data_IF_025669084385
#
_entry.id   IF_025669084385
#
_cell.length_a   1.000
_cell.length_b   1.000
_cell.length_c   1.000
_cell.angle_alpha   90.00
_cell.angle_beta   90.00
_cell.angle_gamma   90.00
#
_symmetry.space_group_name_H-M   'P 1'
#
loop_
_entity.id
_entity.type
_entity.pdbx_description
1 polymer ?
#
# COMPACT_ATOMS: atom_id res chain seq x y z
N UNK A 1 -29.66 -16.32 -36.79
CA UNK A 1 -28.66 -17.52 -36.68
C UNK A 1 -28.44 -17.96 -35.66
N UNK A 2 -28.40 -18.73 -35.23
CA UNK A 2 -28.06 -19.12 -33.73
C UNK A 2 -26.41 -19.91 -33.90
N UNK A 3 -25.50 -18.99 -34.19
CA UNK A 3 -24.03 -19.60 -33.62
C UNK A 3 -23.54 -19.87 -32.13
N UNK A 4 -23.75 -20.97 -31.88
CA UNK A 4 -23.76 -21.59 -30.57
C UNK A 4 -22.31 -22.30 -30.45
N UNK A 5 -21.52 -21.82 -31.06
CA UNK A 5 -20.15 -22.04 -30.93
C UNK A 5 -19.62 -22.33 -29.13
N UNK A 6 -19.29 -23.13 -28.83
CA UNK A 6 -18.67 -23.15 -27.51
C UNK A 6 -17.86 -22.20 -27.39
N UNK A 7 -18.18 -20.80 -26.88
CA UNK A 7 -16.87 -20.05 -26.41
C UNK A 7 -15.55 -20.92 -25.70
N UNK A 8 -14.65 -20.25 -26.31
CA UNK A 8 -13.24 -20.86 -25.35
C UNK A 8 -13.15 -20.12 -24.14
N UNK A 9 -12.64 -20.82 -23.13
CA UNK A 9 -12.42 -20.29 -21.54
C UNK A 9 -11.75 -18.59 -21.50
N UNK A 10 -11.04 -18.55 -22.89
CA UNK A 10 -10.07 -17.43 -23.08
C UNK A 10 -11.44 -16.17 -24.03
N UNK A 11 -12.44 -16.48 -24.63
CA UNK A 11 -13.03 -15.32 -24.96
C UNK A 11 -14.38 -15.38 -23.53
N UNK A 12 -14.48 -16.16 -22.74
CA UNK A 12 -15.86 -15.44 -21.64
C UNK A 12 -14.85 -14.91 -20.59
N UNK A 13 -13.30 -14.99 -20.51
CA UNK A 13 -13.00 -14.06 -19.64
C UNK A 13 -12.45 -12.77 -20.31
N UNK A 14 -12.04 -12.41 -21.48
CA UNK A 14 -12.35 -11.13 -22.27
C UNK A 14 -13.40 -10.26 -22.71
N UNK A 15 -14.39 -11.20 -22.50
CA UNK A 15 -15.81 -10.21 -22.12
C UNK A 15 -16.09 -10.25 -21.27
N UNK A 16 -15.49 -10.83 -19.64
CA UNK A 16 -15.91 -10.07 -18.70
C UNK A 16 -15.23 -8.83 -18.04
N UNK A 17 -13.92 -9.12 -18.93
CA UNK A 17 -13.17 -7.78 -18.53
C UNK A 17 -11.69 -7.55 -19.19
N UNK A 18 -11.59 -7.08 -20.39
CA UNK A 18 -10.38 -7.03 -21.27
C UNK A 18 -9.49 -6.13 -20.70
N UNK A 19 -9.18 -5.77 -19.83
CA UNK A 19 -7.62 -6.00 -18.67
C UNK A 19 -7.56 -6.58 -18.00
N UNK A 20 -8.02 -7.62 -17.79
CA UNK A 20 -7.81 -8.52 -16.73
C UNK A 20 -6.33 -9.09 -16.49
N UNK A 21 -5.85 -9.43 -17.45
CA UNK A 21 -4.32 -9.86 -17.35
C UNK A 21 -3.20 -8.91 -16.66
N UNK A 22 -3.71 -7.32 -17.13
CA UNK A 22 -2.54 -6.81 -16.53
C UNK A 22 -3.14 -6.16 -15.44
N UNK A 23 -4.23 -6.35 -14.67
CA UNK A 23 -5.06 -6.16 -13.59
C UNK A 23 -4.04 -7.22 -12.81
N UNK A 24 -4.25 -8.58 -12.86
CA UNK A 24 -3.81 -9.66 -11.95
C UNK A 24 -2.53 -10.01 -12.13
N UNK A 25 -1.61 -9.34 -13.19
CA UNK A 25 -0.34 -9.06 -12.86
C UNK A 25 -0.04 -8.21 -12.16
N UNK A 26 -0.12 -6.72 -12.01
CA UNK A 26 0.13 -5.80 -11.62
C UNK A 26 -0.52 -6.27 -9.70
N UNK A 27 -1.45 -7.37 -9.53
CA UNK A 27 -1.84 -7.29 -8.03
C UNK A 27 -0.54 -8.61 -7.48
N UNK A 28 -0.31 -9.34 -8.89
CA UNK A 28 0.86 -10.08 -8.13
C UNK A 28 1.86 -9.71 -8.19
N UNK A 29 2.72 -8.49 -9.23
CA UNK A 29 3.92 -7.58 -8.63
C UNK A 29 3.65 -6.92 -7.35
N UNK A 30 2.19 -7.02 -6.69
CA UNK A 30 2.23 -5.64 -5.99
C UNK A 30 2.19 -6.73 -4.52
N UNK A 31 2.16 -8.14 -4.83
CA UNK A 31 2.46 -9.23 -3.53
C UNK A 31 3.03 -9.38 -3.48
N UNK A 32 4.51 -9.70 -4.64
CA UNK A 32 6.04 -10.26 -4.15
C UNK A 32 6.56 -8.75 -3.73
N UNK A 33 6.45 -7.52 -4.20
CA UNK A 33 7.10 -6.19 -3.66
C UNK A 33 6.71 -6.24 -2.04
N UNK A 34 5.19 -6.20 -1.71
CA UNK A 34 5.26 -6.36 -0.43
C UNK A 34 5.61 -7.29 0.57
N UNK A 35 5.96 -8.92 -0.38
CA UNK A 35 6.58 -9.70 0.96
C UNK A 35 7.85 -9.38 0.61
N UNK A 36 8.70 -8.83 -0.03
CA UNK A 36 10.25 -8.38 0.38
C UNK A 36 10.28 -7.34 0.89
N UNK A 37 9.49 -5.84 0.83
CA UNK A 37 9.10 -4.90 1.80
C UNK A 37 9.15 -5.09 3.43
N UNK A 38 7.76 -6.12 3.34
CA UNK A 38 7.62 -6.86 5.08
C UNK A 38 8.90 -7.72 5.53
N UNK A 39 9.66 -8.42 4.47
CA UNK A 39 10.98 -9.06 4.72
C UNK A 39 11.87 -8.04 5.72
N UNK A 40 11.95 -7.19 5.00
CA UNK A 40 12.91 -6.16 5.38
C UNK A 40 12.56 -5.32 6.37
N UNK A 41 11.14 -5.14 6.31
CA UNK A 41 10.95 -4.54 7.54
C UNK A 41 11.10 -5.06 8.64
N UNK A 42 10.43 -6.62 8.57
CA UNK A 42 10.64 -7.11 9.71
C UNK A 42 11.59 -7.92 10.68
N UNK A 43 12.69 -8.02 9.59
CA UNK A 43 14.37 -8.08 9.94
C UNK A 43 14.60 -6.98 10.62
N UNK A 44 14.24 -5.42 10.21
CA UNK A 44 14.49 -4.78 11.10
C UNK A 44 13.72 -4.10 12.45
N UNK A 45 12.39 -4.98 12.30
CA UNK A 45 11.84 -4.98 13.88
C UNK A 45 12.68 -5.55 14.67
N UNK A 46 12.34 -7.08 14.08
CA UNK A 46 13.23 -8.24 14.88
C UNK A 46 14.74 -7.81 15.45
N UNK A 47 15.48 -7.00 14.69
CA UNK A 47 16.47 -6.44 15.56
C UNK A 47 16.80 -5.32 16.38
N UNK A 48 15.90 -4.12 16.07
CA UNK A 48 16.04 -2.82 16.69
C UNK A 48 14.56 -2.29 16.77
N UNK A 49 13.91 -3.53 17.54
CA UNK A 49 12.86 -2.42 17.69
C UNK A 49 12.76 -3.11 19.72
N UNK A 50 14.13 -3.62 20.30
CA UNK A 50 13.95 -3.66 21.72
C UNK A 50 13.85 -2.65 22.47
N UNK A 51 12.53 -2.04 22.93
CA UNK A 51 11.56 -1.04 23.85
C UNK A 51 13.10 -0.44 24.84
N UNK A 52 13.45 -1.49 25.48
CA UNK A 52 14.25 -1.13 26.56
C UNK A 52 15.74 -0.22 26.47
N UNK A 53 16.10 -0.83 24.96
CA UNK A 53 17.14 -0.43 24.21
C UNK A 53 17.15 0.86 23.55
N UNK A 54 16.16 1.19 23.06
CA UNK A 54 15.72 2.25 21.71
C UNK A 54 15.21 3.63 22.50
N UNK A 55 14.74 4.11 23.68
CA UNK A 55 14.49 4.83 24.54
C UNK A 55 15.87 5.87 24.98
N UNK A 56 16.95 5.03 25.15
CA UNK A 56 18.00 5.41 25.38
C UNK A 56 19.08 6.28 24.85
N UNK A 57 18.96 5.93 23.10
CA UNK A 57 19.27 6.48 22.29
C UNK A 57 18.03 7.80 21.22
N UNK A 58 18.11 8.93 21.71
CA UNK A 58 17.37 9.43 21.00
C UNK A 58 17.09 9.25 19.47
N UNK A 59 18.31 9.00 18.90
CA UNK A 59 18.31 8.94 17.27
C UNK A 59 17.60 8.11 16.74
N UNK A 60 17.02 7.43 17.34
CA UNK A 60 16.25 5.94 17.04
C UNK A 60 14.24 5.51 17.37
N UNK A 61 14.12 6.70 18.09
CA UNK A 61 12.92 6.66 18.26
C UNK A 61 11.85 6.66 17.60
N UNK A 62 12.20 6.78 16.34
CA UNK A 62 11.11 7.04 15.12
C UNK A 62 11.29 5.68 14.61
N UNK A 63 12.21 4.63 14.61
CA UNK A 63 11.95 3.27 14.23
C UNK A 63 11.03 2.30 14.61
N UNK A 64 11.03 2.86 16.27
CA UNK A 64 10.11 1.82 16.93
C UNK A 64 8.74 2.00 16.74
N UNK A 65 8.42 3.64 16.24
CA UNK A 65 7.17 3.56 16.29
C UNK A 65 6.73 3.41 14.93
N UNK A 66 7.58 3.67 13.59
CA UNK A 66 7.13 3.80 12.15
C UNK A 66 7.18 2.21 11.74
N UNK A 67 8.46 1.57 12.06
CA UNK A 67 8.00 0.12 11.00
C UNK A 67 7.19 -0.61 11.44
N UNK A 68 6.30 -0.74 12.66
CA UNK A 68 5.11 -1.36 12.82
C UNK A 68 4.44 -1.12 11.75
N UNK A 69 4.00 0.25 11.58
CA UNK A 69 3.06 0.72 10.61
C UNK A 69 3.16 0.16 9.24
N UNK A 70 4.62 0.10 8.86
CA UNK A 70 4.86 -0.82 7.79
C UNK A 70 4.47 -1.51 7.13
N UNK A 71 5.14 -2.39 8.49
CA UNK A 71 4.72 -3.95 8.64
C UNK A 71 2.93 -4.11 8.49
N UNK A 72 2.03 -3.30 9.14
CA UNK A 72 0.63 -3.47 8.70
C UNK A 72 0.15 -3.34 7.40
N UNK A 73 0.37 -1.75 6.49
CA UNK A 73 0.48 -1.54 5.39
C UNK A 73 0.78 -2.69 4.48
N UNK A 74 1.99 -3.53 4.54
CA UNK A 74 2.37 -4.41 3.72
C UNK A 74 2.00 -5.29 3.84
N UNK A 75 1.31 -6.04 4.99
CA UNK A 75 0.57 -7.24 5.41
C UNK A 75 -0.89 -7.19 4.46
N UNK A 76 -1.74 -5.85 5.06
CA UNK A 76 -2.86 -5.70 4.55
C UNK A 76 -2.86 -5.83 3.06
N UNK A 77 -2.20 -5.02 2.00
CA UNK A 77 -1.70 -5.04 0.81
C UNK A 77 -1.56 -6.47 0.35
N UNK A 78 -1.04 -7.31 1.26
CA UNK A 78 -0.51 -8.72 0.42
C UNK A 78 -2.21 -9.56 1.04
N UNK A 79 -2.77 -9.57 2.27
CA UNK A 79 -3.93 -9.84 1.99
C UNK A 79 -5.09 -9.65 0.94
N UNK A 80 -5.08 -8.24 0.24
CA UNK A 80 -6.15 -7.67 -0.33
C UNK A 80 -5.56 -8.15 -2.12
N UNK A 81 -4.54 -8.08 -2.00
CA UNK A 81 -3.86 -8.64 -3.02
C UNK A 81 -4.46 -10.42 -3.45
N UNK A 82 -4.01 -10.98 -2.54
CA UNK A 82 -4.45 -12.41 -2.62
C UNK A 82 -5.92 -12.93 -2.90
N UNK A 83 -6.78 -12.23 -2.09
CA UNK A 83 -7.90 -11.85 -1.75
C UNK A 83 -8.44 -11.57 -3.40
N UNK A 84 -8.10 -10.84 -4.01
CA UNK A 84 -8.51 -10.33 -5.31
C UNK A 84 -7.92 -11.15 -6.95
N UNK A 85 -6.96 -11.64 -6.10
CA UNK A 85 -6.35 -12.98 -7.35
C UNK A 85 -7.34 -14.33 -6.61
N UNK A 86 -7.19 -14.89 -5.56
CA UNK A 86 -8.62 -15.61 -5.82
C UNK A 86 -9.71 -15.22 -5.73
N UNK A 87 -10.46 -14.76 -5.63
CA UNK A 87 -11.87 -14.13 -5.90
C UNK A 87 -12.18 -14.02 -8.00
N UNK A 88 -11.00 -14.06 -8.36
CA UNK A 88 -10.65 -13.67 -10.25
C UNK A 88 -10.72 -15.20 -10.13
N UNK A 89 -9.96 -15.99 -9.39
CA UNK A 89 -9.62 -17.33 -9.94
C UNK A 89 -10.82 -18.50 -9.67
N UNK A 90 -11.64 -18.25 -7.94
CA UNK A 90 -12.60 -19.12 -7.79
C UNK A 90 -13.57 -18.92 -8.70
N UNK A 91 -14.46 -17.60 -8.73
CA UNK A 91 -15.85 -17.41 -8.77
C UNK A 91 -15.82 -18.09 -10.43
N UNK A 92 -16.98 -19.07 -10.93
CA UNK A 92 -17.57 -19.46 -11.85
C UNK A 92 -18.00 -18.78 -12.95
N UNK A 93 -18.41 -17.45 -12.69
CA UNK A 93 -18.34 -16.75 -13.21
C UNK A 93 -17.06 -15.63 -14.22
N UNK A 94 -16.16 -15.56 -13.54
CA UNK A 94 -14.54 -15.05 -13.13
C UNK A 94 -15.13 -13.75 -13.38
N UNK A 95 -16.54 -12.78 -12.75
CA UNK A 95 -16.77 -11.59 -12.91
C UNK A 95 -15.53 -10.92 -11.37
N UNK A 96 -15.04 -9.91 -12.23
CA UNK A 96 -14.30 -9.18 -10.73
C UNK A 96 -14.66 -9.17 -9.85
N UNK A 97 -14.04 -8.28 -8.67
CA UNK A 97 -14.56 -8.36 -7.32
C UNK A 97 -15.39 -6.72 -7.89
N UNK A 98 -16.23 -6.32 -6.78
CA UNK A 98 -17.21 -5.48 -7.04
C UNK A 98 -16.64 -4.53 -7.26
N UNK A 99 -16.85 -3.17 -8.09
CA UNK A 99 -15.76 -2.47 -8.64
C UNK A 99 -15.79 -0.92 -7.71
N UNK A 100 -16.51 -0.92 -6.48
CA UNK A 100 -17.19 -0.22 -5.99
C UNK A 100 -16.18 -0.69 -4.89
N UNK A 101 -16.42 -1.72 -4.09
CA UNK A 101 -15.30 -2.47 -2.97
C UNK A 101 -13.53 -2.02 -3.67
N UNK A 102 -13.63 -2.39 -4.54
CA UNK A 102 -12.12 -1.91 -5.12
C UNK A 102 -11.46 -0.33 -4.93
N UNK A 103 -12.75 -0.11 -5.81
CA UNK A 103 -12.16 1.44 -5.39
C UNK A 103 -11.81 1.85 -3.81
N UNK A 104 -12.51 1.89 -3.33
CA UNK A 104 -12.32 1.65 -1.53
C UNK A 104 -11.74 1.61 -1.13
N UNK A 105 -10.97 0.33 -1.15
CA UNK A 105 -9.81 -0.08 -0.44
C UNK A 105 -8.98 0.16 -1.26
N UNK A 106 -8.12 0.25 -2.87
CA UNK A 106 -7.22 0.48 -3.19
C UNK A 106 -6.95 2.18 -2.97
N UNK A 107 -8.05 2.55 -2.91
CA UNK A 107 -8.00 3.92 -2.14
C UNK A 107 -7.58 4.41 -0.77
N UNK A 108 -7.99 3.66 0.25
CA UNK A 108 -7.73 3.44 1.47
C UNK A 108 -5.97 2.95 1.33
N UNK A 109 -5.64 2.12 1.13
CA UNK A 109 -4.00 1.63 0.36
C UNK A 109 -2.78 2.66 0.26
N UNK A 110 -3.79 3.47 -1.08
CA UNK A 110 -3.08 4.28 -1.33
C UNK A 110 -2.99 5.58 -0.35
N UNK A 111 -4.05 5.73 0.32
CA UNK A 111 -3.61 7.24 1.31
C UNK A 111 -2.86 6.60 2.53
N UNK A 112 -2.74 5.78 2.94
CA UNK A 112 -1.93 4.44 4.20
C UNK A 112 -0.75 4.79 3.10
N UNK A 113 -0.18 4.26 2.32
CA UNK A 113 1.23 4.25 2.13
C UNK A 113 2.03 5.77 1.14
N UNK A 114 0.70 6.61 1.42
CA UNK A 114 1.40 7.90 1.46
C UNK A 114 2.18 8.20 2.62
N UNK A 115 1.31 7.91 3.82
CA UNK A 115 1.94 8.37 5.16
C UNK A 115 2.97 7.43 5.63
N UNK A 116 2.93 5.79 5.37
CA UNK A 116 4.05 4.78 5.70
C UNK A 116 5.36 5.29 4.84
N UNK A 117 4.99 5.56 3.45
CA UNK A 117 6.26 5.64 2.83
C UNK A 117 7.60 7.18 3.27
N UNK A 118 6.54 8.11 3.88
CA UNK A 118 6.99 8.98 4.37
C UNK A 118 7.86 8.63 5.52
N UNK A 119 7.11 8.30 6.34
CA UNK A 119 7.63 7.80 7.56
C UNK A 119 8.86 6.66 7.57
N UNK A 120 8.68 5.79 6.07
CA UNK A 120 10.19 5.31 5.85
C UNK A 120 10.75 5.74 4.97
N UNK A 121 10.81 7.00 4.85
CA UNK A 121 11.82 7.90 4.31
C UNK A 121 12.67 8.33 5.11
N UNK A 122 12.38 8.98 6.76
CA UNK A 122 12.74 9.48 7.56
C UNK A 122 13.41 8.37 8.28
N UNK A 123 12.99 7.17 8.85
CA UNK A 123 13.60 6.16 9.33
C UNK A 123 15.45 6.05 8.77
N UNK A 124 14.75 6.00 7.09
CA UNK A 124 15.98 5.61 6.33
C UNK A 124 17.36 6.61 6.22
N UNK A 125 16.56 8.01 6.27
CA UNK A 125 17.55 9.27 6.91
C UNK A 125 17.77 9.19 7.72
N UNK A 126 17.65 9.05 8.61
CA UNK A 126 17.94 8.51 10.11
C UNK A 126 18.91 7.78 10.50
N UNK A 127 19.00 6.54 9.92
CA UNK A 127 19.97 5.58 9.70
C UNK A 127 21.32 6.12 8.86
N UNK A 128 20.86 6.93 7.81
CA UNK A 128 21.91 7.26 6.86
C UNK A 128 22.78 8.25 7.79
N UNK A 129 22.35 9.53 8.76
CA UNK A 129 22.75 10.49 9.35
C UNK A 129 23.68 10.20 10.64
N UNK A 130 23.58 8.91 11.33
CA UNK A 130 23.84 8.24 12.30
C UNK A 130 25.30 7.66 12.43
N UNK A 131 25.65 8.94 13.50
CA UNK A 131 27.50 8.79 13.08
C UNK A 131 28.55 9.59 12.49
N UNK A 132 27.60 10.80 11.42
CA UNK A 132 28.39 11.38 10.64
C UNK A 132 28.85 12.66 11.07
N UNK A 133 28.06 12.86 12.21
CA UNK A 133 28.91 14.39 12.91
C UNK A 133 30.40 13.74 13.87
N UNK A 134 30.37 12.54 14.04
CA UNK A 134 31.81 11.56 14.37
C UNK A 134 31.13 11.59 16.15
N UNK A 135 29.62 11.81 16.39
CA UNK A 135 29.17 11.04 17.79
C UNK A 135 28.15 10.31 17.54
N UNK A 136 27.81 9.23 18.45
CA UNK A 136 26.97 8.15 18.41
C UNK A 136 26.73 8.73 19.94
N UNK A 137 25.14 9.41 20.44
CA UNK A 137 24.51 9.23 21.08
C UNK A 137 24.54 11.00 21.21
N UNK A 138 23.64 11.69 22.22
CA UNK A 138 23.37 12.92 23.23
C UNK A 138 23.13 14.45 22.35
N UNK A 139 22.53 14.00 21.54
CA UNK A 139 21.90 15.67 20.56
C UNK A 139 20.91 16.39 21.30
N UNK A 140 20.21 15.82 22.16
CA UNK A 140 18.84 16.55 22.78
C UNK A 140 18.43 16.91 24.11
N UNK A 141 19.16 16.12 24.80
CA UNK A 141 19.22 16.45 26.57
C UNK A 141 20.30 17.55 26.53
N UNK A 142 20.46 18.71 27.44
CA UNK A 142 21.18 19.29 28.26
C UNK A 142 21.25 18.61 29.29
N UNK A 143 21.74 17.34 29.73
CA UNK A 143 21.72 16.76 30.97
C UNK A 143 22.30 15.43 30.79
N UNK A 144 23.67 15.74 30.39
CA UNK A 144 25.01 14.61 30.90
C UNK A 144 24.57 12.92 30.00
N UNK A 145 24.02 12.89 29.00
CA UNK A 145 24.10 11.79 27.70
C UNK A 145 25.97 11.46 27.98
N UNK A 146 25.89 10.49 27.84
CA UNK A 146 26.87 9.51 26.95
C UNK A 146 27.36 9.79 25.83
N UNK A 147 28.51 10.42 25.70
CA UNK A 147 29.29 10.79 24.26
C UNK A 147 29.88 9.47 23.93
N UNK A 148 30.06 8.86 22.58
CA UNK A 148 30.20 8.10 22.17
C UNK A 148 31.56 8.82 21.19
N UNK A 149 32.46 8.61 20.63
CA UNK A 149 33.80 9.55 20.05
C UNK A 149 34.03 8.36 18.83
N UNK A 150 34.21 8.60 17.67
CA UNK A 150 35.11 7.39 16.63
C UNK A 150 35.97 7.27 16.71
N UNK A 151 36.69 6.18 16.99
CA UNK A 151 38.19 5.94 16.50
C UNK A 151 38.33 5.03 15.23
N UNK A 152 39.01 6.11 14.50
CA UNK A 152 39.25 5.78 13.49
C UNK A 152 40.10 4.28 12.65
N UNK A 153 40.96 4.26 13.94
CA UNK A 153 42.29 3.42 13.52
C UNK A 153 41.50 1.71 13.68
N UNK A 154 40.29 1.42 14.49
CA UNK A 154 39.91 0.01 14.81
C UNK A 154 38.66 -0.13 14.37
N UNK A 155 37.99 1.19 13.92
CA UNK A 155 36.21 1.24 13.29
C UNK A 155 35.18 1.51 14.05
N UNK A 156 36.01 1.43 15.50
CA UNK A 156 34.89 1.15 17.06
C UNK A 156 34.52 2.33 17.17
N UNK A 157 33.62 2.62 18.08
CA UNK A 157 32.92 4.06 19.46
C UNK A 157 33.46 3.43 20.49
N UNK A 158 34.02 4.55 20.89
CA UNK A 158 35.15 4.76 22.80
C UNK A 158 33.92 5.84 23.17
N UNK A 159 33.84 5.09 24.30
CA UNK A 159 32.82 6.00 25.25
C UNK A 159 34.24 7.50 25.48
N UNK A 160 34.34 8.57 25.19
CA UNK A 160 34.73 9.92 25.77
C UNK A 160 34.69 10.53 26.72
N UNK A 161 34.83 10.13 28.32
CA UNK A 161 34.95 10.65 29.26
C UNK A 161 35.80 12.23 29.42
N UNK A 162 36.32 12.68 28.14
CA UNK A 162 36.67 13.66 28.47
C UNK A 162 36.04 15.10 27.86
N UNK A 163 35.13 14.90 26.91
CA UNK A 163 34.63 15.58 26.70
C UNK A 163 33.51 16.76 27.35
N UNK A 164 34.08 18.38 26.95
CA UNK A 164 33.96 19.27 27.65
C UNK A 164 33.01 19.42 28.54
N UNK A 165 31.61 18.83 28.19
CA UNK A 165 29.93 19.07 28.92
C UNK A 165 29.57 18.70 30.25
N UNK A 166 30.60 17.50 30.59
CA UNK A 166 30.73 17.14 32.01
C UNK A 166 31.60 17.83 32.86
N UNK A 167 31.99 18.84 32.37
CA UNK A 167 33.09 19.84 33.60
C UNK A 167 32.06 21.05 34.02
N UNK A 168 30.94 21.48 33.42
CA UNK A 168 29.84 22.34 33.92
C UNK A 168 28.71 21.81 35.14
N UNK A 169 28.66 20.13 35.43
CA UNK A 169 28.45 19.91 36.86
C UNK A 169 29.62 19.38 37.98
N UNK A 170 30.35 20.19 38.03
CA UNK A 170 31.73 19.02 39.03
C UNK A 170 31.92 20.37 39.68
N UNK A 171 30.89 20.41 40.55
CA UNK A 171 30.80 21.29 41.92
C UNK A 171 30.52 20.12 42.73
N UNK A 172 30.64 18.77 42.22
CA UNK A 172 30.49 17.72 43.47
C UNK A 172 31.97 16.37 43.19
N UNK A 173 32.66 16.71 43.67
CA UNK A 173 33.61 15.43 43.77
C UNK A 173 33.50 14.21 43.22
N UNK A 174 32.28 13.62 42.95
CA UNK A 174 32.05 11.95 42.72
C UNK A 174 32.79 11.78 41.07
N UNK A 175 33.60 10.94 41.13
CA UNK A 175 33.81 10.62 39.82
C UNK A 175 32.60 10.12 38.78
N UNK A 176 32.63 11.15 37.63
CA UNK A 176 31.92 11.21 36.72
C UNK A 176 32.03 9.96 35.69
N UNK A 177 31.46 9.19 36.13
CA UNK A 177 31.52 7.52 35.07
C UNK A 177 30.62 7.65 34.40
N UNK A 178 30.34 6.70 33.65
CA UNK A 178 29.55 6.53 32.82
C UNK A 178 28.22 6.11 33.52
N UNK A 179 26.76 6.44 33.01
CA UNK A 179 25.79 6.01 33.67
C UNK A 179 25.69 4.59 34.40
N UNK A 180 26.50 3.33 33.50
CA UNK A 180 26.72 1.80 33.74
C UNK A 180 27.81 1.70 34.59
N UNK A 181 29.04 2.81 35.02
CA UNK A 181 29.97 2.96 36.12
C UNK A 181 29.89 2.75 37.43
N UNK A 182 28.35 3.23 38.15
CA UNK A 182 27.54 3.24 39.12
C UNK A 182 27.78 1.73 39.57
N UNK A 183 29.07 1.17 40.45
CA UNK A 183 29.12 0.29 40.98
C UNK A 183 28.60 0.11 42.48
N UNK A 184 26.89 -0.36 42.52
CA UNK A 184 26.47 -0.49 43.90
C UNK A 184 27.10 -1.95 44.21
N UNK A 185 28.30 -1.32 45.14
CA UNK A 185 28.79 -2.33 46.28
C UNK A 185 28.00 -2.07 47.35
N UNK A 186 26.82 -1.53 47.71
CA UNK A 186 25.56 -1.98 48.51
C UNK A 186 24.41 -2.67 47.84
N UNK A 187 23.74 -3.65 48.23
CA UNK A 187 22.78 -4.55 48.15
C UNK A 187 21.68 -3.85 48.13
N UNK A 188 21.73 -2.50 48.00
CA UNK A 188 20.83 -1.98 47.43
C UNK A 188 20.83 -1.90 45.78
N UNK A 189 19.74 -2.95 44.82
CA UNK A 189 19.63 -2.54 43.55
C UNK A 189 19.06 -1.45 43.47
N UNK A 190 19.57 -0.09 43.66
CA UNK A 190 19.67 0.83 42.29
C UNK A 190 19.02 0.34 41.12
N UNK A 191 18.13 -0.56 40.63
CA UNK A 191 17.28 -0.20 39.70
C UNK A 191 17.17 1.36 39.63
N UNK A 192 17.78 1.99 38.53
CA UNK A 192 17.89 3.12 38.13
C UNK A 192 16.42 3.29 37.40
N UNK A 193 15.37 3.01 38.26
CA UNK A 193 14.20 3.17 37.79
C UNK A 193 14.11 4.79 37.01
N UNK A 194 14.63 5.04 36.05
CA UNK A 194 14.02 5.92 35.75
C UNK A 194 12.56 5.56 35.34
N UNK A 195 11.77 6.95 35.15
CA UNK A 195 10.36 6.58 35.19
C UNK A 195 10.07 6.28 34.09
N UNK A 196 10.49 6.03 32.89
CA UNK A 196 10.70 5.08 31.52
C UNK A 196 11.60 3.52 31.39
N UNK A 197 12.07 2.97 32.49
CA UNK A 197 12.15 1.62 32.37
C UNK A 197 13.40 1.17 32.72
N UNK A 198 13.93 0.12 32.67
CA UNK A 198 14.87 -0.92 33.68
C UNK A 198 16.26 -0.65 32.38
N UNK A 199 17.19 0.17 32.88
CA UNK A 199 18.51 -0.09 32.07
C UNK A 199 18.77 -1.56 31.52
N UNK A 200 18.44 -1.83 30.13
CA UNK A 200 18.93 -2.87 29.56
C UNK A 200 20.62 -3.38 29.43
N UNK A 201 20.84 -2.72 30.30
CA UNK A 201 22.25 -3.18 29.71
C UNK A 201 22.89 -3.48 31.55
N UNK A 202 23.79 -4.65 31.32
CA UNK A 202 24.15 -5.17 32.55
C UNK A 202 25.10 -4.64 32.97
N UNK A 203 26.48 -3.95 32.23
CA UNK A 203 27.28 -3.11 32.55
C UNK A 203 28.05 -2.47 31.55
N UNK A 204 28.56 -1.53 31.42
CA UNK A 204 29.34 -0.64 30.69
C UNK A 204 29.99 -1.25 29.41
N UNK A 205 30.19 -2.28 29.25
CA UNK A 205 31.04 -3.23 28.32
C UNK A 205 29.96 -3.87 27.23
N UNK A 206 28.33 -4.57 28.04
CA UNK A 206 27.60 -4.38 27.16
C UNK A 206 26.71 -3.60 26.10
N UNK A 207 26.67 -2.20 26.78
CA UNK A 207 26.80 -0.82 26.37
C UNK A 207 27.89 -1.04 25.27
N UNK A 208 29.09 -1.12 25.23
CA UNK A 208 29.96 -1.05 24.20
C UNK A 208 29.83 -1.53 23.32
N UNK A 209 29.53 -2.69 23.60
CA UNK A 209 29.45 -3.72 22.46
C UNK A 209 28.31 -3.47 21.56
N UNK A 210 27.07 -3.10 22.01
CA UNK A 210 26.04 -3.23 21.32
C UNK A 210 25.81 -1.64 20.65
N UNK A 211 26.72 -0.63 21.08
CA UNK A 211 27.04 0.52 20.31
C UNK A 211 27.99 0.53 19.11
N UNK A 212 28.73 -0.88 19.28
CA UNK A 212 29.83 -1.14 18.19
C UNK A 212 28.90 -1.98 17.40
N UNK A 213 28.08 -3.14 17.87
CA UNK A 213 26.93 -3.82 16.87
C UNK A 213 26.33 -3.26 15.82
N UNK A 214 25.38 -2.21 17.03
CA UNK A 214 24.48 -1.47 15.78
C UNK A 214 25.60 -0.55 14.97
N UNK A 215 26.87 0.01 14.60
CA UNK A 215 27.51 0.71 13.90
C UNK A 215 27.75 -0.72 12.90
N UNK A 216 28.32 -1.26 13.31
CA UNK A 216 29.11 -2.65 12.57
C UNK A 216 27.50 -2.93 11.14
N UNK A 217 26.63 -3.09 12.12
CA UNK A 217 25.41 -3.02 11.47
C UNK A 217 24.64 -2.27 10.49
N UNK A 218 24.93 -1.00 10.53
CA UNK A 218 24.65 0.27 9.65
C UNK A 218 24.32 -0.14 8.67
N UNK A 219 25.09 -0.38 8.06
CA UNK A 219 25.39 -0.87 6.53
C UNK A 219 24.23 -1.57 5.59
N UNK A 220 24.16 -2.79 6.79
CA UNK A 220 22.51 -3.73 6.22
C UNK A 220 21.32 -3.39 6.53
N UNK A 221 21.42 -2.20 7.56
CA UNK A 221 20.40 -1.71 8.40
C UNK A 221 19.39 -0.74 7.22
N UNK A 222 20.97 0.60 6.76
CA UNK A 222 20.49 1.49 5.42
C UNK A 222 19.94 0.57 4.52
N UNK A 223 20.61 -0.71 4.02
CA UNK A 223 20.23 -1.13 2.96
C UNK A 223 18.72 -1.37 2.88
N UNK A 224 18.51 -2.04 3.83
CA UNK A 224 17.77 -2.84 4.34
C UNK A 224 16.16 -1.98 4.12
N UNK A 225 16.13 -0.69 5.10
CA UNK A 225 15.13 0.24 4.79
C UNK A 225 15.15 1.29 4.00
N UNK A 226 16.27 1.49 3.19
CA UNK A 226 16.00 1.70 1.51
C UNK A 226 15.52 0.76 0.75
N UNK A 227 15.53 -0.68 0.72
CA UNK A 227 14.75 -1.38 -0.14
C UNK A 227 13.28 -1.50 0.65
N UNK A 228 12.96 -1.40 1.96
CA UNK A 228 11.53 -1.29 2.26
C UNK A 228 10.95 0.18 1.84
N UNK A 229 11.70 0.95 1.87
CA UNK A 229 11.30 2.41 1.40
C UNK A 229 10.96 2.20 0.05
N UNK A 230 11.69 2.15 -1.04
CA UNK A 230 11.66 1.45 -2.17
C UNK A 230 10.07 0.59 -2.85
N UNK A 231 10.23 -0.43 -2.10
CA UNK A 231 8.88 -1.08 -1.88
C UNK A 231 7.59 -0.69 -1.60
N UNK A 232 7.63 0.58 -0.71
CA UNK A 232 6.52 1.38 -0.41
C UNK A 232 5.85 1.88 -1.21
N UNK A 233 6.84 3.02 -1.84
CA UNK A 233 6.93 3.50 -3.04
C UNK A 233 6.31 3.04 -4.85
N UNK A 234 6.77 1.83 -5.03
CA UNK A 234 6.59 0.43 -5.87
C UNK A 234 4.84 0.00 -5.67
N UNK A 235 5.09 0.17 -4.10
CA UNK A 235 3.05 -0.81 -4.19
C UNK A 235 3.00 0.72 -3.82
N UNK A 236 2.87 2.30 -3.47
CA UNK A 236 1.86 3.14 -3.84
C UNK A 236 1.83 3.02 -5.19
N UNK A 237 2.80 3.74 -6.04
CA UNK A 237 2.29 3.50 -7.83
C UNK A 237 1.43 2.21 -7.90
N UNK A 238 1.88 1.59 -7.58
CA UNK A 238 0.76 0.07 -8.01
C UNK A 238 -0.43 0.68 -7.80
N UNK A 239 -0.92 0.55 -6.59
CA UNK A 239 -2.38 0.32 -5.70
C UNK A 239 -3.06 2.33 -6.71
N UNK A 240 -2.10 3.50 -6.86
CA UNK A 240 -2.57 4.20 -7.69
C UNK A 240 -3.44 3.82 -8.77
N UNK A 241 -2.38 2.98 -9.90
CA UNK A 241 -2.70 2.56 -10.92
C UNK A 241 -4.00 2.11 -10.89
N UNK A 242 -4.32 0.87 -9.96
CA UNK A 242 -5.19 0.00 -9.75
C UNK A 242 -6.38 0.49 -9.16
N UNK A 243 -6.34 2.17 -9.02
CA UNK A 243 -7.44 2.90 -7.78
C UNK A 243 -8.09 3.43 -9.22
N UNK A 244 -7.33 3.89 -10.28
CA UNK A 244 -7.58 4.87 -11.26
C UNK A 244 -8.60 3.93 -11.96
N UNK A 245 -7.82 2.40 -12.49
CA UNK A 245 -8.70 1.43 -13.33
C UNK A 245 -10.01 1.52 -12.79
N UNK A 246 -9.96 0.67 -11.16
CA UNK A 246 -11.51 0.70 -10.51
C UNK A 246 -12.65 1.77 -10.64
N UNK A 247 -12.07 3.08 -10.81
CA UNK A 247 -12.76 4.06 -11.16
C UNK A 247 -13.10 4.16 -12.35
N UNK A 248 -12.52 3.95 -13.67
CA UNK A 248 -12.89 3.48 -14.86
C UNK A 248 -14.02 2.51 -14.86
N UNK A 249 -13.68 1.07 -14.30
CA UNK A 249 -14.64 0.30 -14.72
C UNK A 249 -15.56 1.22 -13.97
N UNK A 250 -15.91 1.13 -12.66
CA UNK A 250 -17.11 1.82 -12.18
C UNK A 250 -17.86 3.22 -13.02
N UNK A 251 -16.81 4.12 -13.72
CA UNK A 251 -17.88 4.43 -14.24
C UNK A 251 -18.29 4.18 -15.52
N UNK A 252 -17.64 2.85 -16.13
CA UNK A 252 -18.03 2.38 -17.15
C UNK A 252 -19.39 1.49 -17.20
N UNK A 253 -19.42 0.88 -15.95
CA UNK A 253 -20.62 0.16 -15.66
C UNK A 253 -21.49 0.87 -15.32
N UNK A 254 -21.53 2.19 -14.36
CA UNK A 254 -22.63 3.15 -14.80
C UNK A 254 -23.14 3.34 -15.80
N UNK A 255 -21.99 3.62 -16.74
CA UNK A 255 -22.67 4.35 -18.62
C UNK A 255 -23.31 2.97 -18.81
N UNK A 256 -23.18 2.08 -18.54
CA UNK A 256 -23.43 0.62 -19.10
C UNK A 256 -24.69 0.18 -18.81
N UNK A 257 -25.20 0.39 -17.59
CA UNK A 257 -26.53 0.38 -16.69
C UNK A 257 -27.53 1.34 -17.31
N UNK A 258 -27.06 2.86 -17.32
CA UNK A 258 -27.87 3.86 -17.67
C UNK A 258 -28.47 3.71 -19.59
N UNK A 259 -27.36 3.32 -19.95
CA UNK A 259 -28.15 2.93 -21.47
C UNK A 259 -28.92 1.91 -21.06
N UNK A 260 -29.05 0.95 -20.30
CA UNK A 260 -29.91 -0.54 -20.63
C UNK A 260 -31.40 0.09 -19.91
N UNK A 261 -31.27 0.88 -19.30
CA UNK A 261 -32.57 1.56 -18.27
C UNK A 261 -33.38 2.33 -19.28
N UNK A 262 -32.74 3.28 -19.76
CA UNK A 262 -33.08 3.74 -21.12
C UNK A 262 -33.40 3.43 -22.71
N UNK A 263 -32.74 2.45 -22.89
CA UNK A 263 -33.64 1.21 -23.75
C UNK A 263 -34.99 0.17 -23.03
N UNK A 264 -34.55 -0.20 -22.15
CA UNK A 264 -36.42 -0.80 -21.24
C UNK A 264 -37.26 0.14 -21.50
N UNK A 265 -36.50 1.74 -20.72
CA UNK A 265 -37.72 2.53 -20.81
C UNK A 265 -38.37 3.42 -22.35
N UNK A 266 -37.32 3.38 -23.03
CA UNK A 266 -38.04 3.60 -24.51
C UNK A 266 -38.90 2.50 -25.22
N UNK A 267 -37.91 0.98 -24.85
CA UNK A 267 -39.41 -0.13 -25.44
C UNK A 267 -40.75 -0.25 -24.35
N UNK A 268 -40.66 0.39 -22.73
CA UNK A 268 -41.75 0.38 -22.53
C UNK A 268 -42.97 1.56 -22.94
N UNK A 269 -42.53 2.96 -23.91
CA UNK A 269 -43.00 3.66 -24.21
C UNK A 269 -43.58 3.09 -25.87
N UNK A 270 -42.62 2.87 -26.46
CA UNK A 270 -43.03 2.38 -27.47
C UNK A 270 -43.92 1.39 -27.47
N UNK A 271 -44.17 0.31 -26.21
CA UNK A 271 -45.36 -1.21 -26.19
C UNK A 271 -46.32 -0.12 -25.53
N UNK A 272 -46.90 1.02 -25.16
CA UNK A 272 -47.54 1.44 -24.29
C UNK A 272 -48.74 2.43 -25.71
N UNK A 273 -47.61 3.08 -26.31
CA UNK A 273 -47.79 3.97 -27.17
C UNK A 273 -49.09 2.59 -28.53
N UNK A 274 -48.48 1.57 -28.72
CA UNK A 274 -48.67 0.86 -29.71
C UNK A 274 -50.31 -0.04 -28.76
N UNK A 275 -50.11 -0.46 -27.29
CA UNK A 275 -51.57 -0.63 -27.05
C UNK A 275 -52.52 0.33 -26.88
N UNK A 276 -52.14 1.67 -27.27
CA UNK A 276 -53.41 2.74 -26.54
C UNK A 276 -53.53 3.44 -28.29
N UNK A 277 -52.96 2.74 -29.16
CA UNK A 277 -53.73 2.77 -30.40
C UNK A 277 -52.84 4.22 -31.18
N UNK A 278 -51.90 4.71 -30.37
CA UNK A 278 -51.28 6.20 -30.88
C UNK A 278 -50.16 6.25 -32.09
N UNK A 279 -50.30 4.71 -32.23
CA UNK A 279 -49.27 4.44 -33.17
C UNK A 279 -50.00 3.16 -34.12
N UNK A 280 -50.66 3.82 -35.25
CA UNK A 280 -51.83 2.90 -36.15
C UNK A 280 -50.52 2.40 -37.61
N UNK A 281 -50.29 0.95 -37.26
CA UNK A 281 -49.09 1.02 -38.17
C UNK A 281 -49.50 1.28 -39.38
N UNK A 282 -48.45 1.59 -40.60
CA UNK A 282 -48.94 2.04 -41.91
C UNK A 282 -49.91 1.24 -42.80
N UNK A 283 -51.21 1.41 -43.15
CA UNK A 283 -52.08 0.59 -43.75
C UNK A 283 -51.59 0.06 -44.53
N UNK A 284 -51.69 -1.43 -44.66
CA UNK A 284 -51.21 -2.62 -45.02
C UNK A 284 -49.79 -3.59 -44.64
N UNK A 285 -49.35 -2.99 -43.23
CA UNK A 285 -48.94 -4.17 -42.59
C UNK A 285 -49.95 -4.96 -41.55
N UNK A 286 -50.48 -6.25 -42.36
CA UNK A 286 -51.52 -6.79 -41.69
C UNK A 286 -50.83 -7.47 -40.59
N UNK A 287 -51.89 -7.03 -39.43
CA UNK A 287 -51.57 -7.14 -37.48
C UNK A 287 -51.59 -8.89 -37.81
N UNK A 288 -50.27 -9.14 -37.38
CA UNK A 288 -49.53 -10.70 -37.14
C UNK A 288 -49.76 -10.87 -35.51
N UNK A 289 -51.32 -11.16 -35.89
CA UNK A 289 -51.38 -11.79 -34.15
C UNK A 289 -50.18 -12.80 -33.51
N UNK A 290 -49.05 -13.08 -32.65
CA UNK A 290 -48.50 -13.63 -31.79
C UNK A 290 -49.20 -14.86 -31.65
N UNK A 291 -49.36 -16.02 -32.59
CA UNK A 291 -49.82 -17.41 -32.67
C UNK A 291 -48.59 -17.74 -32.50
N UNK A 292 -48.64 -18.82 -31.39
CA UNK A 292 -47.63 -20.17 -30.62
C UNK A 292 -46.57 -20.17 -31.61
N UNK A 293 -45.46 -20.59 -30.93
CA UNK A 293 -43.64 -20.63 -31.71
C UNK A 293 -44.36 -21.43 -33.27
N UNK A 294 -44.55 -21.55 -34.41
CA UNK A 294 -44.63 -22.38 -35.39
C UNK A 294 -42.85 -22.74 -35.70
N UNK A 295 -42.69 -23.78 -35.59
CA UNK A 295 -40.78 -24.81 -36.42
C UNK A 295 -40.88 -24.42 -37.75
N UNK A 296 -40.31 -22.93 -37.85
CA UNK A 296 -39.67 -23.39 -39.51
C UNK A 296 -38.76 -22.79 -39.87
N UNK A 297 -38.09 -23.69 -40.36
CA UNK A 297 -37.01 -23.53 -41.46
C UNK A 297 -36.82 -22.31 -42.34
N UNK A 298 -35.43 -22.04 -42.48
CA UNK A 298 -34.63 -20.63 -42.71
C UNK A 298 -34.38 -20.84 -44.70
N UNK A 299 -35.28 -19.67 -45.14
CA UNK A 299 -34.71 -19.31 -46.21
C UNK A 299 -34.14 -18.31 -46.03
N UNK A 300 -32.64 -17.81 -46.90
CA UNK A 300 -32.08 -16.29 -46.49
C UNK A 300 -32.98 -15.01 -47.97
N UNK A 301 -33.95 -14.47 -47.37
CA UNK A 301 -33.55 -13.07 -48.27
C UNK A 301 -32.95 -11.86 -47.82
N UNK A 302 -32.44 -10.99 -48.85
CA UNK A 302 -31.63 -9.62 -48.99
C UNK A 302 -32.24 -8.73 -48.43
N UNK A 303 -31.57 -7.44 -47.76
CA UNK A 303 -32.35 -6.97 -47.73
C UNK A 303 -31.61 -5.69 -48.73
N UNK A 304 -32.26 -4.58 -48.89
CA UNK A 304 -31.67 -3.21 -50.07
C UNK A 304 -31.33 -2.35 -48.64
N UNK A 305 -30.42 -1.12 -48.93
CA UNK A 305 -29.49 0.14 -48.57
C UNK A 305 -30.46 0.97 -48.30
N UNK A 306 -31.35 1.83 -47.14
CA UNK A 306 -31.66 2.96 -47.65
C UNK A 306 -30.58 4.16 -46.68
N UNK A 307 -30.25 4.90 -47.35
CA UNK A 307 -29.44 6.22 -47.15
C UNK A 307 -30.59 7.15 -46.83
N UNK A 308 -30.20 7.88 -45.27
CA UNK A 308 -30.87 9.60 -45.55
C UNK A 308 -30.35 10.15 -45.38
N UNK A 309 -30.36 10.62 -46.09
CA UNK A 309 -29.35 12.18 -45.96
C UNK A 309 -30.19 13.33 -44.87
N UNK A 310 -28.81 13.82 -43.99
CA UNK A 310 -29.41 14.90 -43.03
C UNK A 310 -28.83 16.11 -43.97
N UNK A 311 -30.56 16.92 -43.99
CA UNK A 311 -30.79 18.35 -44.57
C UNK A 311 -30.24 19.11 -43.49
N UNK A 312 -29.49 20.44 -43.30
CA UNK A 312 -29.16 21.59 -42.53
C UNK A 312 -30.00 22.57 -43.04
N UNK A 313 -30.82 22.78 -41.98
CA UNK A 313 -31.46 24.30 -41.85
C UNK A 313 -29.85 25.52 -41.76
N UNK A 314 -29.93 27.00 -42.77
CA UNK A 314 -29.07 27.91 -42.62
C UNK A 314 -29.72 28.80 -41.54
N UNK A 315 -29.30 29.88 -40.80
CA UNK A 315 -29.47 30.78 -40.01
C UNK A 315 -29.78 31.41 -40.83
N UNK A 316 -30.57 33.02 -40.31
CA UNK A 316 -30.62 34.25 -41.01
C UNK A 316 -29.56 34.98 -40.23
N UNK A 317 -29.21 36.74 -40.84
CA UNK A 317 -28.16 37.38 -40.68
C UNK A 317 -28.31 38.34 -39.16
#
# INVERSE_FOLDING_TARGET
TNNNEPQTFYDKLNAGDRGWKWKIGMRAIIVLVSFIGLGCAAWIVANFTSQARYRYFDMDNWDYDIFPWVLITFSISIVWGAVCGLVFLMKKSHAPVHPGAQVAVDLILWLSYIGTALCAVAGALSVSQLGNDGTIGGSYWSSGSDRWDYHQSNNSWVYNASSSYDRYSSSSSSSNGRSCNGSSSSSSSYRYSSYYGEYPFANCQDLDEYVNTLWQTKGARFNSELTATVCQFIALLLHFVLFVWACVDTHRRRRGKVGKDAEKLAAEIVQKMITNGAIIPPPGQAHVRPMAPPQQQFYPQQYPQYQQYQQFAPQPP
#
